data_IF_523031560088
#
_entry.id   IF_523031560088
#
_cell.length_a   1.000
_cell.length_b   1.000
_cell.length_c   1.000
_cell.angle_alpha   90.00
_cell.angle_beta   90.00
_cell.angle_gamma   90.00
#
_symmetry.space_group_name_H-M   'P 1'
#
loop_
_entity.id
_entity.type
_entity.pdbx_description
1 polymer ?
#
# COMPACT_ATOMS: atom_id res chain seq x y z
N UNK A 1 1.93 7.52 15.00
CA UNK A 1 1.24 8.59 13.50
C UNK A 1 0.38 7.52 12.78
N UNK A 2 1.34 6.78 11.94
CA UNK A 2 1.05 5.67 10.44
C UNK A 2 0.05 4.97 11.49
N UNK A 3 -0.13 4.07 12.44
CA UNK A 3 -0.91 3.03 12.89
C UNK A 3 -2.48 4.03 13.48
N UNK A 4 -2.36 4.89 13.45
CA UNK A 4 -3.41 5.98 14.30
C UNK A 4 -4.35 6.39 13.14
N UNK A 5 -3.32 7.06 11.87
CA UNK A 5 -4.28 7.77 11.37
C UNK A 5 -4.86 6.49 10.30
N UNK A 6 -4.40 4.58 10.01
CA UNK A 6 -4.81 4.10 9.15
C UNK A 6 -6.34 3.85 10.56
N UNK A 7 -6.18 3.44 11.25
CA UNK A 7 -7.05 2.52 12.35
C UNK A 7 -8.28 3.68 12.34
N UNK A 8 -7.96 5.28 12.73
CA UNK A 8 -8.84 6.06 12.53
C UNK A 8 -9.90 6.19 11.76
N UNK A 9 -9.19 6.02 10.39
CA UNK A 9 -9.48 6.14 9.09
C UNK A 9 -10.54 4.92 8.96
N UNK A 10 -10.29 3.49 9.54
CA UNK A 10 -11.18 2.41 9.30
C UNK A 10 -11.74 2.30 10.06
N UNK A 11 -12.05 2.72 10.91
CA UNK A 11 -13.43 3.15 12.34
C UNK A 11 -14.43 4.31 11.24
N UNK A 12 -13.68 5.43 10.69
CA UNK A 12 -14.62 6.28 10.24
C UNK A 12 -15.66 5.73 9.22
N UNK A 13 -14.61 4.83 8.69
CA UNK A 13 -15.13 3.72 7.17
C UNK A 13 -16.06 3.22 7.64
N UNK A 14 -16.20 2.38 8.47
CA UNK A 14 -17.46 0.78 8.92
C UNK A 14 -18.32 1.71 9.58
N UNK A 15 -18.28 3.10 10.06
CA UNK A 15 -19.28 4.00 10.83
C UNK A 15 -20.04 4.55 9.84
N UNK A 16 -19.69 5.11 8.98
CA UNK A 16 -20.26 5.97 7.90
C UNK A 16 -20.23 5.87 7.24
N UNK A 17 -19.55 4.96 6.16
CA UNK A 17 -20.07 4.37 4.90
C UNK A 17 -21.31 2.79 4.85
N UNK A 18 -22.12 3.16 4.48
CA UNK A 18 -23.56 2.15 4.84
C UNK A 18 -22.95 0.73 3.44
N UNK A 19 -23.07 0.12 4.42
CA UNK A 19 -22.61 -1.93 4.08
C UNK A 19 -20.88 -2.01 3.88
N UNK A 20 -20.30 -0.77 4.57
CA UNK A 20 -18.32 -1.28 4.18
C UNK A 20 -18.03 -2.22 4.76
N UNK A 21 -18.52 -3.26 5.83
CA UNK A 21 -18.04 -4.24 6.32
C UNK A 21 -18.55 -5.87 5.20
N UNK A 22 -19.89 -5.68 4.96
CA UNK A 22 -20.06 -6.38 4.17
C UNK A 22 -19.76 -6.48 2.58
N UNK A 23 -19.40 -5.22 2.14
CA UNK A 23 -18.82 -4.83 0.99
C UNK A 23 -17.28 -5.56 0.87
N UNK A 24 -16.52 -5.16 2.15
CA UNK A 24 -15.39 -5.72 1.75
C UNK A 24 -14.94 -7.29 2.32
N UNK A 25 -15.63 -7.52 3.26
CA UNK A 25 -15.88 -8.94 3.95
C UNK A 25 -16.71 -10.17 3.81
N UNK A 26 -17.62 -9.65 2.93
CA UNK A 26 -18.74 -10.40 2.34
C UNK A 26 -19.56 -10.99 4.07
N UNK A 27 -19.55 -9.76 5.06
CA UNK A 27 -20.08 -10.14 6.35
C UNK A 27 -20.58 -8.84 6.98
N UNK A 28 -22.41 -8.78 7.42
CA UNK A 28 -21.99 -7.45 8.17
C UNK A 28 -21.16 -7.66 9.81
N UNK A 29 -20.05 -6.78 10.37
CA UNK A 29 -19.49 -7.06 11.52
C UNK A 29 -19.47 -5.63 12.18
N UNK A 30 -19.15 -5.77 13.75
CA UNK A 30 -18.63 -4.59 14.12
C UNK A 30 -17.65 -3.49 13.71
N UNK A 31 -16.78 -2.92 14.31
CA UNK A 31 -15.95 -2.18 14.54
C UNK A 31 -15.00 -3.40 14.99
N UNK A 32 -14.93 -3.79 16.08
CA UNK A 32 -13.94 -4.46 16.54
C UNK A 32 -13.64 -5.82 16.17
N UNK A 33 -14.66 -6.45 15.48
CA UNK A 33 -14.44 -7.92 14.76
C UNK A 33 -13.78 -7.56 13.45
N UNK A 34 -14.20 -6.12 12.48
CA UNK A 34 -13.47 -5.79 11.80
C UNK A 34 -11.88 -5.64 11.82
N UNK A 35 -11.69 -4.99 13.14
CA UNK A 35 -10.22 -4.52 13.30
C UNK A 35 -9.33 -5.98 13.68
N UNK A 36 -9.76 -6.93 14.60
CA UNK A 36 -9.63 -8.60 14.79
C UNK A 36 -9.33 -9.12 13.78
N UNK A 37 -10.02 -9.40 12.68
CA UNK A 37 -9.94 -10.02 11.71
C UNK A 37 -8.24 -9.53 11.04
N UNK A 38 -8.24 -8.47 11.01
CA UNK A 38 -6.65 -7.70 10.24
C UNK A 38 -6.02 -8.08 11.73
N UNK A 39 -6.05 -8.36 12.93
CA UNK A 39 -5.33 -8.26 14.23
C UNK A 39 -4.66 -7.45 14.14
N UNK A 40 -5.56 -5.90 13.85
CA UNK A 40 -5.12 -4.59 14.13
C UNK A 40 -4.71 -4.22 15.44
N UNK A 41 -4.91 -5.20 16.53
CA UNK A 41 -4.52 -4.55 17.74
C UNK A 41 -3.02 -5.29 18.43
N UNK A 42 -2.79 -5.88 17.48
CA UNK A 42 -1.24 -6.10 17.33
C UNK A 42 -0.24 -5.48 16.69
N UNK A 43 -0.46 -4.36 16.07
CA UNK A 43 0.51 -3.61 15.70
C UNK A 43 0.64 -2.27 15.51
N UNK A 44 0.19 -1.74 16.91
CA UNK A 44 0.56 -0.52 17.47
C UNK A 44 2.08 -0.09 17.44
N UNK A 45 2.73 -0.88 18.36
CA UNK A 45 4.38 -1.04 17.80
C UNK A 45 4.87 -1.58 16.99
N UNK A 46 4.20 -1.51 15.84
CA UNK A 46 5.28 -2.34 14.11
C UNK A 46 6.21 -1.05 14.02
N UNK A 47 7.59 -1.62 13.53
CA UNK A 47 8.58 -1.28 12.62
C UNK A 47 7.80 -0.97 11.04
N UNK A 48 7.10 -0.31 10.05
CA UNK A 48 6.69 0.15 9.25
C UNK A 48 7.52 0.43 8.17
N UNK A 49 7.95 -0.40 7.16
CA UNK A 49 8.56 -0.35 6.22
C UNK A 49 8.14 -0.21 4.71
N UNK A 50 8.77 0.49 4.27
CA UNK A 50 8.61 0.75 2.31
C UNK A 50 9.49 0.43 1.22
N UNK A 51 9.18 -0.99 1.17
CA UNK A 51 10.39 -2.07 0.41
C UNK A 51 10.12 -1.14 -0.65
N UNK A 52 11.39 -0.82 -1.28
CA UNK A 52 11.87 0.02 -2.15
C UNK A 52 12.39 -1.23 -3.60
N UNK A 53 13.29 -2.50 -3.26
CA UNK A 53 13.26 -3.40 -4.01
C UNK A 53 13.21 -4.73 -3.12
N UNK A 54 13.20 -5.93 -3.71
CA UNK A 54 13.19 -6.98 -2.57
C UNK A 54 14.46 -7.84 -3.50
N UNK A 55 15.33 -7.99 -2.91
CA UNK A 55 16.38 -8.66 -3.50
C UNK A 55 16.46 -9.93 -3.52
N UNK A 56 15.34 -10.71 -2.86
CA UNK A 56 15.42 -12.05 -2.42
C UNK A 56 16.15 -13.19 -1.78
N UNK A 57 16.47 -14.37 -1.47
CA UNK A 57 17.00 -14.99 -0.60
C UNK A 57 17.63 -15.91 -1.71
N UNK A 58 18.84 -17.33 -1.59
CA UNK A 58 19.71 -17.53 -1.38
C UNK A 58 19.66 -18.34 -3.05
N UNK A 59 18.23 -18.83 -3.44
CA UNK A 59 18.08 -19.18 -4.40
C UNK A 59 17.38 -18.37 -5.58
N UNK A 60 17.40 -16.71 -5.56
CA UNK A 60 16.56 -16.08 -6.37
C UNK A 60 18.15 -15.71 -7.08
N UNK A 61 18.04 -15.17 -8.40
CA UNK A 61 18.96 -14.82 -9.54
C UNK A 61 20.00 -13.35 -9.03
N UNK A 62 21.71 -13.99 -8.98
CA UNK A 62 22.36 -13.13 -8.58
C UNK A 62 22.54 -11.96 -8.92
N UNK A 63 22.50 -11.69 -11.05
CA UNK A 63 22.72 -10.61 -11.21
C UNK A 63 22.10 -9.21 -11.21
N UNK A 64 20.60 -9.18 -11.16
CA UNK A 64 20.20 -8.03 -10.55
C UNK A 64 19.90 -7.43 -9.52
N UNK A 65 20.11 -8.29 -8.35
CA UNK A 65 20.28 -7.90 -7.24
C UNK A 65 21.71 -6.99 -6.77
N UNK A 66 22.64 -7.96 -7.47
CA UNK A 66 23.83 -7.11 -7.39
C UNK A 66 23.93 -5.48 -7.94
N UNK A 67 23.22 -6.01 -9.61
CA UNK A 67 23.45 -4.40 -10.07
C UNK A 67 21.80 -3.49 -9.26
N UNK A 68 21.34 -3.77 -8.75
CA UNK A 68 20.74 -3.35 -7.77
C UNK A 68 21.63 -2.71 -6.58
N UNK A 69 21.77 -3.45 -5.86
CA UNK A 69 22.88 -2.98 -4.26
C UNK A 69 24.08 -2.32 -4.57
N UNK A 70 24.74 -2.61 -6.47
CA UNK A 70 25.76 -1.58 -6.69
C UNK A 70 25.73 -0.61 -6.92
N UNK A 71 24.39 -0.55 -7.38
CA UNK A 71 24.47 1.46 -8.27
C UNK A 71 24.42 2.48 -6.98
N UNK A 72 25.19 3.47 -8.24
CA UNK A 72 25.66 4.66 -7.13
C UNK A 72 24.24 5.74 -6.25
N UNK A 73 22.99 5.43 -6.99
CA UNK A 73 22.19 6.33 -5.94
C UNK A 73 21.63 5.46 -4.77
N UNK A 74 21.75 3.97 -4.90
CA UNK A 74 21.55 3.33 -3.75
C UNK A 74 22.61 3.45 -2.47
N UNK A 75 23.92 2.84 -3.36
CA UNK A 75 24.78 3.03 -2.00
C UNK A 75 24.74 4.36 -1.37
N UNK A 76 23.99 5.84 -2.10
CA UNK A 76 24.44 7.17 -1.58
C UNK A 76 23.61 7.02 -0.95
N UNK A 77 22.03 6.72 -1.18
CA UNK A 77 21.20 6.68 -0.50
C UNK A 77 21.32 5.90 0.88
N UNK A 78 22.09 4.81 0.46
CA UNK A 78 21.84 3.89 1.99
C UNK A 78 22.34 4.86 3.12
N UNK A 79 21.60 4.65 4.38
CA UNK A 79 21.97 4.99 5.87
C UNK A 79 21.20 6.75 6.11
N UNK A 80 20.85 7.44 4.51
CA UNK A 80 20.13 8.29 4.41
C UNK A 80 18.76 8.20 5.03
N UNK A 81 18.37 9.71 5.43
CA UNK A 81 16.74 9.63 5.87
C UNK A 81 16.33 10.87 4.50
N UNK A 82 15.13 9.93 4.17
CA UNK A 82 14.12 10.58 3.68
C UNK A 82 12.52 10.93 3.88
N UNK A 83 12.04 12.17 3.42
CA UNK A 83 10.37 12.12 3.86
C UNK A 83 9.46 11.30 2.41
N UNK A 84 8.62 10.23 3.22
CA UNK A 84 7.54 10.04 2.25
C UNK A 84 5.84 10.56 2.82
N UNK A 85 5.35 10.56 1.94
CA UNK A 85 3.96 11.12 1.64
C UNK A 85 3.08 10.12 1.87
N UNK A 86 2.34 9.89 2.74
CA UNK A 86 1.32 8.96 3.53
C UNK A 86 0.01 9.71 2.51
N UNK A 87 -0.62 9.38 1.31
CA UNK A 87 -1.84 10.13 0.82
C UNK A 87 -3.04 9.24 1.05
N UNK A 88 -3.00 7.91 1.26
CA UNK A 88 -3.92 7.17 1.40
C UNK A 88 -3.84 6.46 1.86
N UNK A 89 -4.64 4.93 1.97
CA UNK A 89 -5.23 3.98 2.14
C UNK A 89 -5.64 2.94 1.12
N UNK A 90 -5.23 1.57 1.35
CA UNK A 90 -6.39 0.81 0.51
C UNK A 90 -6.40 -0.30 1.30
N UNK A 91 -8.08 -1.15 1.43
CA UNK A 91 -8.52 -1.85 1.89
C UNK A 91 -9.59 -3.00 1.68
N UNK A 92 -8.97 -4.19 1.77
CA UNK A 92 -9.27 -5.37 1.18
C UNK A 92 -9.35 -6.44 1.46
N UNK A 93 -10.13 -7.74 1.24
CA UNK A 93 -10.55 -8.60 2.69
C UNK A 93 -9.23 -9.25 2.39
N UNK A 94 -8.06 -9.30 2.23
CA UNK A 94 -6.86 -9.71 2.14
C UNK A 94 -5.53 -8.86 2.93
N UNK A 95 -5.90 -7.09 2.63
CA UNK A 95 -4.58 -6.52 3.61
C UNK A 95 -5.63 -4.86 3.44
N UNK A 96 -4.57 -4.09 4.53
CA UNK A 96 -5.00 -3.02 4.89
C UNK A 96 -3.52 -2.34 4.88
N UNK A 97 -2.88 -1.65 3.58
CA UNK A 97 -2.05 -1.15 3.00
C UNK A 97 -2.21 0.77 3.00
N UNK A 98 -1.05 1.35 3.46
CA UNK A 98 -1.37 2.73 3.16
C UNK A 98 -0.30 3.24 1.89
N UNK A 99 -0.80 4.22 1.23
CA UNK A 99 -0.32 4.10 0.01
C UNK A 99 0.40 5.74 0.32
N UNK A 100 1.96 5.52 -0.06
CA UNK A 100 3.11 6.38 -0.21
C UNK A 100 3.27 7.03 -1.66
N UNK A 101 3.22 8.20 -1.43
CA UNK A 101 4.06 9.01 -2.84
C UNK A 101 5.13 9.15 -2.29
N UNK A 102 6.19 8.89 -3.23
CA UNK A 102 7.58 9.24 -2.92
C UNK A 102 7.77 10.44 -3.71
N UNK A 103 8.66 11.53 -2.73
CA UNK A 103 8.38 13.17 -2.46
C UNK A 103 9.58 13.38 -3.65
N UNK A 104 10.82 12.35 -3.51
CA UNK A 104 11.75 12.83 -3.85
C UNK A 104 12.13 12.37 -5.53
N UNK A 105 13.16 13.35 -6.66
CA UNK A 105 13.90 12.36 -7.79
C UNK A 105 14.67 11.03 -7.00
N UNK A 106 15.59 11.73 -5.86
CA UNK A 106 16.49 10.20 -5.43
C UNK A 106 15.32 9.16 -4.99
N UNK A 107 14.34 9.12 -4.03
CA UNK A 107 13.59 7.84 -3.82
C UNK A 107 13.13 7.29 -4.97
N UNK A 108 12.52 8.10 -6.45
CA UNK A 108 12.36 7.39 -7.34
C UNK A 108 13.20 7.04 -7.91
N UNK A 109 14.99 7.30 -8.30
CA UNK A 109 15.55 6.49 -8.64
C UNK A 109 16.16 5.25 -7.68
N UNK A 110 16.08 4.97 -6.71
CA UNK A 110 16.26 3.90 -5.97
C UNK A 110 15.30 3.01 -5.66
N UNK A 111 13.89 3.44 -5.68
CA UNK A 111 12.55 3.00 -5.93
C UNK A 111 12.59 2.11 -7.52
N UNK A 112 12.74 0.21 -7.15
CA UNK A 112 12.88 -1.02 -8.24
C UNK A 112 11.77 -1.99 -8.03
N UNK A 113 10.45 -1.76 -8.79
CA UNK A 113 9.26 -2.64 -9.05
C UNK A 113 9.42 -2.48 -10.22
N UNK A 114 10.21 -3.94 -11.25
CA UNK A 114 9.58 -4.52 -12.37
C UNK A 114 8.31 -4.59 -12.64
N UNK A 115 7.49 -5.15 -11.46
CA UNK A 115 6.01 -5.30 -11.27
C UNK A 115 5.28 -4.00 -11.59
N UNK A 116 5.58 -2.61 -11.54
CA UNK A 116 5.27 -1.47 -12.30
C UNK A 116 5.88 -1.66 -13.78
N UNK A 117 6.65 -1.86 -14.64
CA UNK A 117 7.10 -1.78 -15.59
C UNK A 117 6.66 -3.15 -16.03
N UNK A 118 5.39 -3.31 -16.75
CA UNK A 118 5.36 -4.51 -17.28
C UNK A 118 6.33 -5.12 -18.27
N UNK A 119 6.88 -6.28 -17.17
CA UNK A 119 7.65 -7.27 -18.18
C UNK A 119 7.11 -8.32 -18.66
N UNK A 120 5.78 -8.43 -19.30
CA UNK A 120 4.98 -8.77 -20.06
C UNK A 120 3.66 -9.62 -18.95
N UNK A 121 3.74 -9.57 -17.67
CA UNK A 121 2.67 -10.22 -16.85
C UNK A 121 1.38 -9.66 -16.52
N UNK A 122 1.58 -8.41 -16.94
CA UNK A 122 -0.18 -7.82 -16.95
C UNK A 122 -0.44 -8.04 -18.95
N UNK A 123 -1.81 -8.49 -18.91
CA UNK A 123 -1.97 -8.46 -20.39
C UNK A 123 -2.07 -7.45 -21.37
N UNK A 124 -1.97 -5.88 -20.45
CA UNK A 124 -2.06 -5.17 -21.48
C UNK A 124 -1.16 -3.62 -21.36
N UNK A 125 -0.13 -4.30 -21.64
CA UNK A 125 0.96 -3.04 -21.91
C UNK A 125 1.21 -2.15 -21.01
N UNK A 126 0.73 -2.41 -19.37
CA UNK A 126 0.48 -1.31 -18.73
C UNK A 126 1.97 -0.77 -18.12
N UNK A 127 2.54 0.31 -18.18
CA UNK A 127 3.71 0.82 -17.80
C UNK A 127 2.59 2.07 -16.33
N UNK A 128 2.40 1.78 -15.20
CA UNK A 128 2.48 2.72 -14.56
C UNK A 128 3.48 3.35 -14.35
N UNK A 129 3.19 5.60 -13.91
CA UNK A 129 4.00 6.16 -13.01
C UNK A 129 5.15 5.06 -11.78
N UNK A 130 6.19 5.48 -12.17
CA UNK A 130 7.52 4.60 -11.20
C UNK A 130 7.04 5.37 -9.58
N UNK A 131 6.53 4.14 -8.61
CA UNK A 131 6.61 4.45 -7.41
C UNK A 131 4.85 4.79 -6.89
N UNK A 132 3.97 3.89 -8.33
CA UNK A 132 2.68 4.04 -8.18
C UNK A 132 2.72 3.02 -7.17
N UNK A 133 2.80 1.54 -6.86
CA UNK A 133 3.15 0.76 -6.00
C UNK A 133 4.04 1.04 -4.60
N UNK A 134 4.13 2.07 -4.17
CA UNK A 134 4.95 2.39 -2.53
C UNK A 134 4.36 2.53 -1.60
N UNK A 135 4.19 1.74 -1.11
CA UNK A 135 3.36 1.30 0.21
C UNK A 135 3.78 0.81 1.65
N UNK A 136 3.11 1.48 2.70
CA UNK A 136 3.32 0.61 4.12
C UNK A 136 1.91 -0.77 4.48
N UNK A 137 2.75 -1.95 4.26
CA UNK A 137 1.46 -3.16 5.05
C UNK A 137 1.07 -2.68 6.16
N UNK A 138 -0.26 -2.17 6.81
CA UNK A 138 -0.36 -1.91 8.21
C UNK A 138 -0.46 -3.46 8.70
N UNK A 139 -1.57 -4.15 7.95
CA UNK A 139 -1.93 -5.44 8.66
C UNK A 139 -2.30 -6.14 7.43
N UNK A 140 -2.91 -7.74 7.96
CA UNK A 140 -2.91 -8.91 6.45
C UNK A 140 -4.15 -9.68 7.48
N UNK A 141 -5.23 -9.90 6.13
CA UNK A 141 -5.89 -11.07 7.07
C UNK A 141 -4.77 -12.41 7.20
N UNK A 142 -5.35 -13.30 8.26
CA UNK A 142 -4.67 -14.31 8.53
C UNK A 142 -4.60 -15.51 7.46
N UNK A 143 -3.19 -15.88 7.74
CA UNK A 143 -2.62 -16.58 6.28
C UNK A 143 -2.56 -16.02 5.11
N UNK A 144 -2.63 -14.54 5.07
CA UNK A 144 -2.41 -13.53 4.29
C UNK A 144 -0.68 -13.27 4.48
N UNK A 145 0.10 -13.42 3.29
CA UNK A 145 1.65 -12.51 3.83
C UNK A 145 1.86 -10.92 3.02
N UNK A 146 2.31 -10.82 3.80
CA UNK A 146 2.44 -8.80 3.67
C UNK A 146 2.72 -8.69 1.69
N UNK A 147 3.50 -9.69 1.52
CA UNK A 147 4.37 -9.12 0.13
C UNK A 147 2.29 -9.19 -1.00
N UNK A 148 1.58 -9.77 -0.58
CA UNK A 148 0.25 -9.36 -1.38
C UNK A 148 -0.30 -7.95 -1.30
N UNK A 149 0.28 -7.29 -0.49
CA UNK A 149 -0.16 -5.64 -0.25
C UNK A 149 -0.02 -5.26 -1.81
N UNK A 150 1.13 -5.84 -2.40
CA UNK A 150 1.85 -5.01 -3.92
C UNK A 150 0.72 -5.17 -4.72
N UNK A 151 0.35 -7.03 -4.62
CA UNK A 151 -0.83 -7.40 -5.75
C UNK A 151 -2.04 -6.72 -5.76
N UNK A 152 -2.48 -6.29 -4.19
CA UNK A 152 -3.86 -5.80 -4.31
C UNK A 152 -4.09 -4.35 -4.70
N UNK A 153 -2.76 -3.74 -4.69
CA UNK A 153 -2.37 -2.01 -5.08
C UNK A 153 -2.54 -1.66 -6.39
N UNK A 154 -1.96 -2.60 -6.90
CA UNK A 154 -1.66 -2.78 -8.19
C UNK A 154 -3.83 -3.25 -9.29
N UNK A 155 -4.14 -3.98 -8.46
CA UNK A 155 -5.66 -4.26 -8.58
C UNK A 155 -6.11 -3.26 -8.59
N UNK A 156 -5.89 -2.11 -7.64
CA UNK A 156 -6.59 -1.14 -7.21
C UNK A 156 -6.08 0.16 -8.55
N UNK A 157 -5.08 -0.15 -8.89
CA UNK A 157 -4.72 0.95 -9.72
C UNK A 157 -4.72 0.96 -11.02
N UNK A 158 -5.26 -0.61 -11.39
CA UNK A 158 -6.22 -0.81 -12.53
C UNK A 158 -7.30 -0.38 -12.75
N UNK A 159 -8.12 -0.69 -11.24
CA UNK A 159 -9.28 -0.04 -11.61
C UNK A 159 -9.38 1.46 -11.20
N UNK A 160 -8.42 2.18 -11.05
CA UNK A 160 -8.77 4.11 -10.99
C UNK A 160 -8.22 4.17 -12.06
N UNK A 161 -7.81 3.39 -13.50
CA UNK A 161 -7.22 3.38 -14.51
C UNK A 161 -8.32 3.33 -15.62
N UNK A 162 -9.02 1.97 -15.39
CA UNK A 162 -9.74 1.46 -16.49
C UNK A 162 -11.29 1.69 -16.12
N UNK A 163 -11.55 1.93 -14.73
CA UNK A 163 -12.86 2.10 -14.19
C UNK A 163 -13.43 3.34 -13.21
N UNK A 164 -13.10 4.19 -13.80
CA UNK A 164 -12.85 5.28 -12.63
C UNK A 164 -14.48 5.44 -12.23
N UNK A 165 -15.17 5.22 -13.30
CA UNK A 165 -16.61 5.72 -13.29
C UNK A 165 -17.59 4.72 -12.55
N UNK A 166 -16.81 3.41 -12.48
CA UNK A 166 -17.82 2.25 -11.90
C UNK A 166 -17.71 2.07 -10.20
N UNK A 167 -16.77 3.18 -9.86
CA UNK A 167 -16.83 2.88 -7.99
C UNK A 167 -18.51 3.94 -7.64
N UNK A 168 -18.14 3.59 -6.50
CA UNK A 168 -19.28 4.10 -5.47
C UNK A 168 -18.48 4.77 -4.31
N UNK A 169 -18.76 6.65 -4.55
CA UNK A 169 -17.76 7.48 -3.48
C UNK A 169 -18.52 7.63 -2.28
N UNK A 170 -17.92 7.77 -1.33
CA UNK A 170 -18.63 8.55 0.16
C UNK A 170 -17.14 8.99 0.74
N UNK A 171 -17.75 10.74 0.42
CA UNK A 171 -17.11 11.60 1.30
C UNK A 171 -17.05 11.97 2.93
N UNK A 172 -16.10 11.53 3.65
CA UNK A 172 -15.95 11.73 5.10
C UNK A 172 -14.76 12.86 5.42
N UNK A 173 -14.91 12.82 6.52
CA UNK A 173 -13.83 13.58 7.42
C UNK A 173 -12.47 13.37 7.17
N UNK A 174 -12.15 12.19 6.85
CA UNK A 174 -11.16 11.45 6.79
C UNK A 174 -10.44 11.42 5.15
N UNK A 175 -11.58 11.64 4.58
CA UNK A 175 -11.10 11.41 2.75
C UNK A 175 -12.30 10.91 2.60
N UNK A 176 -12.04 10.78 0.99
CA UNK A 176 -13.05 10.27 -0.11
C UNK A 176 -12.66 8.64 0.10
N UNK A 177 -13.54 7.90 0.53
CA UNK A 177 -13.85 6.41 0.23
C UNK A 177 -14.05 6.35 -0.67
N UNK A 178 -13.72 5.31 -1.77
CA UNK A 178 -14.24 4.70 -3.11
C UNK A 178 -14.38 2.75 -3.13
N UNK A 179 -15.23 2.94 -3.04
CA UNK A 179 -15.79 1.09 -3.06
C UNK A 179 -15.65 0.57 -4.84
N UNK A 180 -14.76 0.17 -5.41
CA UNK A 180 -14.43 -0.68 -6.89
C UNK A 180 -15.48 -1.61 -6.99
N UNK A 181 -14.43 -2.45 -7.29
CA UNK A 181 -15.17 -3.83 -7.31
C UNK A 181 -15.41 -4.93 -5.93
N UNK A 182 -15.85 -5.97 -5.85
CA UNK A 182 -16.36 -6.48 -4.82
C UNK A 182 -14.77 -6.39 -4.07
N UNK A 183 -15.15 -6.53 -2.78
CA UNK A 183 -14.19 -6.43 -1.85
C UNK A 183 -12.74 -5.47 -2.19
N UNK A 184 -12.49 -4.48 -3.07
CA UNK A 184 -11.57 -3.56 -3.28
C UNK A 184 -12.21 -2.00 -3.25
N UNK A 185 -11.61 -1.46 -1.64
CA UNK A 185 -11.86 -0.34 -1.21
C UNK A 185 -10.23 0.61 -1.37
N UNK A 186 -10.81 2.01 -1.43
CA UNK A 186 -9.07 2.84 -1.52
C UNK A 186 -9.93 4.22 -0.71
N UNK A 187 -8.81 4.74 -0.20
CA UNK A 187 -9.51 6.07 0.80
C UNK A 187 -8.19 7.06 0.30
N UNK A 188 -8.99 8.30 -0.31
CA UNK A 188 -7.94 9.06 -0.46
C UNK A 188 -8.22 10.29 0.73
N UNK A 189 -6.93 10.55 1.48
CA UNK A 189 -7.03 11.05 2.79
C UNK A 189 -7.00 12.70 2.70
N UNK A 190 -7.93 13.39 3.00
CA UNK A 190 -8.03 15.22 2.73
C UNK A 190 -6.99 15.47 2.99
N UNK A 191 -6.05 15.18 3.93
CA UNK A 191 -5.39 15.47 4.52
C UNK A 191 -3.27 14.46 4.48
N UNK A 192 -2.88 14.97 3.58
CA UNK A 192 -1.58 13.89 3.80
C UNK A 192 -0.77 13.82 4.79
N UNK A 193 0.24 12.56 5.12
CA UNK A 193 1.00 12.30 6.19
C UNK A 193 2.06 12.42 5.76
N UNK A 194 2.90 13.41 6.33
CA UNK A 194 4.59 13.35 6.08
C UNK A 194 5.13 12.30 7.27
N UNK A 195 6.04 11.43 7.08
CA UNK A 195 6.72 10.28 7.59
C UNK A 195 8.36 10.82 7.33
N UNK A 196 9.08 10.82 8.10
CA UNK A 196 10.66 10.48 7.98
C UNK A 196 10.27 8.99 7.75
N UNK A 197 11.56 8.34 6.85
CA UNK A 197 12.35 7.78 6.80
C UNK A 197 13.56 7.42 6.76
N UNK A 198 14.06 5.82 7.19
CA UNK A 198 15.50 5.73 6.46
C UNK A 198 16.10 5.15 5.87
N UNK A 199 16.36 4.95 4.41
CA UNK A 199 16.47 3.93 4.07
C UNK A 199 18.10 2.96 3.92
N UNK A 200 17.56 1.70 4.32
CA UNK A 200 18.53 0.86 4.13
C UNK A 200 18.23 -1.19 3.90
N UNK A 201 19.31 -1.78 4.27
CA UNK A 201 18.53 -3.15 4.05
C UNK A 201 17.82 -3.95 5.18
N UNK A 202 16.94 -4.86 5.16
CA UNK A 202 16.83 -5.89 5.89
C UNK A 202 17.11 -7.48 5.65
#
# INVERSE_FOLDING_TARGET
>A
MVYNKCCNTLRDCIKNVPGFCSFVLDKDCSVEEFLEYFRLSEMPHSLYHCTAKFLGGPKSGTVRRLEYHQSTEVQEACGKSFKITMTGMIVTSAVVAARIKLSSEELLMIYDKPEENTDGRLKDKLCYPKGSTAHLTIATAEGVLPKHSNTEILAIADMERNNADGKVSHRLKSGVVNLWDKYYCSVNFETPVEINTLFSGF
#
